data_IF_366377433405
#
_entry.id   IF_366377433405
#
_cell.length_a   1.000
_cell.length_b   1.000
_cell.length_c   1.000
_cell.angle_alpha   90.00
_cell.angle_beta   90.00
_cell.angle_gamma   90.00
#
_symmetry.space_group_name_H-M   'P 1'
#
loop_
_entity.id
_entity.type
_entity.pdbx_description
1 polymer ?
#
# COMPACT_ATOMS: atom_id res chain seq x y z
N UNK A 1 2.68 -4.96 23.31
CA UNK A 1 2.81 -6.01 22.76
C UNK A 1 3.62 -5.66 21.35
N UNK A 2 4.65 -5.56 20.64
CA UNK A 2 5.22 -4.96 19.68
C UNK A 2 4.46 -6.26 18.95
N UNK A 3 3.97 -6.12 17.79
CA UNK A 3 3.21 -6.42 16.67
C UNK A 3 4.30 -6.37 15.38
N UNK A 4 4.83 -8.04 14.92
CA UNK A 4 5.46 -7.72 13.83
C UNK A 4 4.63 -7.23 12.72
N UNK A 5 5.29 -6.20 12.18
CA UNK A 5 4.70 -5.43 10.71
C UNK A 5 4.50 -6.47 9.84
N UNK A 6 3.96 -6.43 9.06
CA UNK A 6 3.86 -7.53 7.57
C UNK A 6 4.70 -6.33 6.57
N UNK A 7 5.70 -7.21 5.58
CA UNK A 7 6.18 -6.47 4.39
C UNK A 7 5.78 -7.17 2.85
N UNK A 8 5.80 -6.64 2.12
CA UNK A 8 5.28 -7.18 0.53
C UNK A 8 6.59 -6.34 0.27
N UNK A 9 7.12 -6.75 -0.76
CA UNK A 9 8.48 -6.07 -1.77
C UNK A 9 7.83 -6.22 -3.07
N UNK A 10 7.60 -5.50 -3.82
CA UNK A 10 7.03 -5.73 -4.94
C UNK A 10 8.24 -4.77 -5.98
N UNK A 11 8.52 -6.11 -6.84
CA UNK A 11 9.44 -5.60 -7.86
C UNK A 11 9.18 -4.68 -8.38
N UNK A 12 7.75 -4.70 -9.47
CA UNK A 12 7.29 -3.51 -10.72
C UNK A 12 6.20 -3.01 -9.83
N UNK A 13 6.24 -1.71 -8.90
CA UNK A 13 4.85 -1.26 -8.59
C UNK A 13 3.88 -1.10 -10.08
N UNK A 14 3.86 -1.26 -10.74
CA UNK A 14 3.14 -1.03 -11.86
C UNK A 14 2.00 -2.11 -12.10
N UNK A 15 2.31 -3.22 -11.27
CA UNK A 15 1.18 -4.18 -10.92
C UNK A 15 0.50 -3.84 -10.28
N UNK A 16 0.54 -3.12 -9.25
CA UNK A 16 -0.36 -2.66 -7.96
C UNK A 16 -1.06 -1.78 -8.83
N UNK A 17 -2.81 -1.92 -8.21
CA UNK A 17 -4.17 -1.24 -8.64
C UNK A 17 -4.01 -0.12 -7.46
N UNK A 18 -4.65 0.89 -7.79
CA UNK A 18 -4.98 1.66 -6.79
C UNK A 18 -6.44 2.49 -7.10
N UNK A 19 -7.11 2.74 -6.24
CA UNK A 19 -8.58 3.61 -5.92
C UNK A 19 -8.09 4.78 -5.01
N UNK A 20 -8.47 6.21 -5.97
CA UNK A 20 -8.27 7.22 -4.96
C UNK A 20 -9.74 7.62 -5.09
N UNK A 21 -10.00 8.32 -3.72
CA UNK A 21 -11.81 8.71 -3.03
C UNK A 21 -11.65 10.21 -3.04
N UNK A 22 -13.02 10.66 -3.19
CA UNK A 22 -12.67 12.37 -2.96
C UNK A 22 -12.76 12.39 -1.38
N UNK A 23 -12.35 11.76 -0.73
CA UNK A 23 -12.20 12.02 1.22
C UNK A 23 -10.77 12.12 1.48
N UNK A 24 -9.86 11.53 0.19
CA UNK A 24 -8.72 12.12 0.13
C UNK A 24 -8.18 10.40 0.52
N UNK A 25 -8.86 9.47 0.28
CA UNK A 25 -7.66 8.15 0.97
C UNK A 25 -7.12 7.68 -0.51
N UNK A 26 -6.60 7.02 -0.38
CA UNK A 26 -6.21 6.32 -1.62
C UNK A 26 -5.84 4.70 -1.14
N UNK A 27 -6.81 3.42 -1.79
CA UNK A 27 -6.72 2.57 -1.39
C UNK A 27 -5.81 1.39 -3.01
N UNK A 28 -4.66 0.61 -1.63
CA UNK A 28 -4.04 -0.40 -2.66
C UNK A 28 -5.04 -1.13 -2.96
N UNK A 29 -4.72 -2.07 -4.20
CA UNK A 29 -5.87 -3.29 -4.50
C UNK A 29 -4.76 -4.00 -4.67
N UNK A 30 -5.53 -5.65 -5.16
CA UNK A 30 -4.71 -6.30 -5.50
C UNK A 30 -3.28 -6.80 -5.20
N UNK A 31 -3.81 -6.23 -3.64
CA UNK A 31 -1.98 -7.10 -3.32
C UNK A 31 -2.08 -8.79 -3.32
N UNK A 32 -3.29 -9.32 -2.66
CA UNK A 32 -3.11 -10.91 -3.57
C UNK A 32 -2.56 -11.17 -4.61
N UNK A 33 -3.52 -10.78 -5.64
CA UNK A 33 -2.45 -10.98 -7.06
C UNK A 33 -1.19 -10.82 -7.14
N UNK A 34 -0.58 -10.04 -6.17
CA UNK A 34 1.07 -9.87 -5.76
C UNK A 34 1.86 -11.14 -5.01
N UNK A 35 1.07 -11.28 -4.17
CA UNK A 35 1.21 -12.29 -2.68
C UNK A 35 0.17 -12.74 -2.50
N UNK A 36 -0.33 -14.07 -2.85
CA UNK A 36 -2.06 -14.79 -2.44
C UNK A 36 -1.44 -14.67 -0.85
N UNK A 37 -0.83 -14.55 0.10
CA UNK A 37 -0.79 -13.89 1.23
C UNK A 37 -1.38 -13.11 2.03
N UNK A 38 -1.77 -12.23 1.21
CA UNK A 38 -2.33 -10.64 1.40
C UNK A 38 -3.94 -10.74 1.24
N UNK A 39 -4.25 -9.98 2.13
CA UNK A 39 -5.69 -9.93 1.72
C UNK A 39 -6.32 -9.45 0.04
N UNK A 40 -7.11 -9.89 -0.47
CA UNK A 40 -7.06 -9.12 -1.86
C UNK A 40 -8.75 -8.28 -1.47
N UNK A 41 -9.32 -8.41 -0.36
CA UNK A 41 -10.89 -7.52 -0.43
C UNK A 41 -10.73 -5.78 -0.55
N UNK A 42 -11.69 -5.06 -0.65
CA UNK A 42 -11.45 -4.04 -1.67
C UNK A 42 -10.73 -2.68 -1.23
N UNK A 43 -10.46 -2.78 0.04
CA UNK A 43 -10.43 -1.29 0.64
C UNK A 43 -9.24 -1.44 1.77
N UNK A 44 -8.71 -2.57 1.63
CA UNK A 44 -7.99 -3.19 3.12
C UNK A 44 -6.55 -2.19 3.32
N UNK A 45 -6.17 -1.99 2.45
CA UNK A 45 -4.64 -1.19 2.67
C UNK A 45 -4.46 -0.03 2.01
N UNK A 46 -4.70 1.19 3.05
CA UNK A 46 -4.86 2.83 2.53
C UNK A 46 -3.92 3.76 2.99
N UNK A 47 -3.20 4.94 2.63
CA UNK A 47 -2.95 5.95 2.28
C UNK A 47 -4.23 7.14 3.01
N UNK A 48 -3.89 8.12 3.92
CA UNK A 48 -4.47 9.18 4.13
C UNK A 48 -3.91 10.34 3.22
N UNK A 49 -4.24 10.80 2.08
CA UNK A 49 -3.48 11.76 1.55
C UNK A 49 -4.03 13.50 1.59
N UNK A 50 -4.65 13.29 2.97
CA UNK A 50 -5.15 14.90 3.31
C UNK A 50 -3.89 14.96 4.24
N UNK A 51 -3.20 14.00 4.74
CA UNK A 51 -1.45 14.17 5.95
C UNK A 51 -0.59 14.31 4.86
N UNK A 52 0.13 14.74 5.44
CA UNK A 52 1.96 15.47 4.20
C UNK A 52 2.26 13.82 4.67
N UNK A 53 2.61 13.05 5.03
CA UNK A 53 2.91 11.94 5.19
C UNK A 53 1.87 11.05 4.12
N UNK A 54 0.84 10.82 3.73
CA UNK A 54 0.21 10.08 2.99
C UNK A 54 0.39 10.67 1.87
N UNK A 55 0.52 11.72 1.49
CA UNK A 55 0.92 12.53 0.32
C UNK A 55 1.97 12.07 -0.23
N UNK A 56 3.19 12.14 0.59
CA UNK A 56 4.26 11.45 0.26
C UNK A 56 4.88 9.96 -0.32
N UNK A 57 3.95 9.38 0.69
CA UNK A 57 3.92 8.05 0.15
C UNK A 57 2.89 7.67 -1.06
N UNK A 58 1.75 8.15 -1.11
CA UNK A 58 1.38 8.52 -2.44
C UNK A 58 1.89 8.89 -3.40
N UNK A 59 2.84 9.97 -3.43
CA UNK A 59 4.29 10.48 -4.18
C UNK A 59 4.82 9.35 -4.93
N UNK A 60 5.45 8.56 -3.49
CA UNK A 60 6.72 7.50 -3.96
C UNK A 60 6.25 6.43 -4.34
N UNK A 61 4.80 6.26 -4.44
CA UNK A 61 4.33 5.23 -5.01
C UNK A 61 3.70 5.38 -6.07
N UNK A 62 3.66 6.63 -7.14
CA UNK A 62 2.93 6.70 -8.49
C UNK A 62 4.61 7.07 -8.86
N UNK A 63 5.70 7.28 -8.95
CA UNK A 63 7.32 7.51 -8.87
C UNK A 63 7.22 6.21 -9.36
N UNK A 64 7.45 5.48 -8.62
CA UNK A 64 7.67 3.77 -8.53
C UNK A 64 7.00 3.16 -9.38
N UNK A 65 5.68 3.52 -9.45
CA UNK A 65 4.52 2.87 -10.57
C UNK A 65 4.72 3.38 -12.09
N UNK A 66 5.29 4.77 -12.34
CA UNK A 66 5.68 5.01 -13.45
C UNK A 66 6.66 4.78 -14.27
N UNK A 67 8.07 4.52 -13.10
CA UNK A 67 9.25 4.03 -13.58
C UNK A 67 9.20 2.59 -13.65
N UNK A 68 8.03 1.97 -13.29
CA UNK A 68 8.22 0.31 -13.14
C UNK A 68 9.58 -0.13 -11.58
N UNK A 69 9.41 0.53 -11.10
CA UNK A 69 10.46 0.38 -9.87
C UNK A 69 9.97 -0.07 -8.86
N UNK A 70 10.64 -1.09 -7.84
CA UNK A 70 10.53 -1.46 -6.65
C UNK A 70 9.47 -1.00 -5.66
N UNK A 71 8.43 -1.40 -4.89
CA UNK A 71 8.07 -0.99 -4.10
C UNK A 71 8.03 -1.46 -2.69
N UNK A 72 8.35 -1.17 -1.80
CA UNK A 72 8.15 -1.67 -0.26
C UNK A 72 6.32 -1.41 0.40
N UNK A 73 5.96 -1.87 0.71
CA UNK A 73 4.95 -1.90 1.51
C UNK A 73 4.90 -2.43 2.87
N UNK A 74 4.91 -1.69 4.10
CA UNK A 74 4.70 -2.06 5.43
C UNK A 74 2.76 -1.82 6.07
N UNK A 75 2.31 -3.09 6.59
CA UNK A 75 1.59 -2.55 6.81
C UNK A 75 1.13 -3.43 8.29
N UNK A 76 0.34 -2.97 8.85
CA UNK A 76 0.16 -3.40 11.06
C UNK A 76 -0.39 -5.04 11.03
N UNK A 77 -0.69 -5.50 9.25
CA UNK A 77 -1.58 -6.84 9.27
C UNK A 77 -1.58 -6.72 8.01
N UNK A 78 -1.06 -8.44 7.37
CA UNK A 78 -1.63 -8.78 5.96
C UNK A 78 -2.71 -9.51 5.90
N UNK A 79 -3.85 -9.61 7.37
CA UNK A 79 -4.79 -10.07 7.06
C UNK A 79 -5.92 -9.92 8.15
N UNK A 80 -5.45 -9.50 9.23
CA UNK A 80 -5.92 -9.45 10.34
C UNK A 80 -6.95 -8.01 10.58
N UNK A 81 -7.38 -7.44 9.92
CA UNK A 81 -8.33 -6.44 10.04
C UNK A 81 -9.09 -5.93 8.63
N UNK A 82 -10.09 -5.62 8.16
CA UNK A 82 -10.37 -4.58 7.68
C UNK A 82 -10.29 -3.42 7.69
N UNK A 83 -9.36 -2.61 6.88
CA UNK A 83 -9.34 -1.13 6.76
C UNK A 83 -8.06 -0.90 7.30
N UNK A 84 -6.94 -1.51 7.08
CA UNK A 84 -5.48 -1.19 7.38
C UNK A 84 -5.00 0.19 7.02
N UNK A 85 -4.68 0.77 7.68
CA UNK A 85 -3.50 2.29 7.46
C UNK A 85 -2.35 1.64 7.48
N UNK A 86 -1.66 1.75 5.58
CA UNK A 86 -0.25 1.86 5.15
C UNK A 86 0.42 2.39 6.63
N UNK A 87 1.44 1.89 6.94
CA UNK A 87 2.69 2.19 7.81
C UNK A 87 3.67 3.05 6.61
N UNK A 88 4.32 2.37 5.83
CA UNK A 88 4.78 2.75 4.90
C UNK A 88 4.56 2.83 3.63
N UNK A 89 4.70 3.26 2.53
CA UNK A 89 4.58 2.69 1.04
C UNK A 89 6.22 3.64 0.47
N UNK A 90 7.06 2.35 -0.08
CA UNK A 90 8.06 3.56 -0.37
C UNK A 90 9.51 2.73 -1.19
N UNK A 91 10.43 2.78 -1.46
CA UNK A 91 11.31 2.10 -2.12
C UNK A 91 13.14 2.57 -1.06
N UNK A 92 13.53 1.34 0.06
CA UNK A 92 14.93 1.96 0.25
C UNK A 92 15.50 0.66 0.43
#
# INVERSE_FOLDING_TARGET
MAHANDLLVIPDASVVKYLVTPDGYVYLRNLNEVDPTWAGCCTNFWMNTTTDGGRTQFAAFLSARVSRQRIVIYASSKTGSPNQALLHVGDF
#
